data_IF_176546318074
#
_entry.id   IF_176546318074
#
_cell.length_a   1.000
_cell.length_b   1.000
_cell.length_c   1.000
_cell.angle_alpha   90.00
_cell.angle_beta   90.00
_cell.angle_gamma   90.00
#
_symmetry.space_group_name_H-M   'P 1'
#
loop_
_entity.id
_entity.type
_entity.pdbx_description
1 polymer ?
#
# COMPACT_ATOMS: atom_id res chain seq x y z
N UNK A 1 22.90 10.29 -9.82
CA UNK A 1 21.74 9.44 -8.96
C UNK A 1 20.80 8.61 -10.00
N UNK A 2 20.36 7.45 -9.54
CA UNK A 2 19.58 6.73 -10.54
C UNK A 2 18.65 7.61 -11.02
N UNK A 3 18.08 7.09 -12.31
CA UNK A 3 16.29 7.99 -12.15
C UNK A 3 15.53 6.51 -12.16
N UNK A 4 15.76 5.65 -11.59
CA UNK A 4 15.11 4.38 -11.58
C UNK A 4 14.38 3.82 -10.03
N UNK A 5 13.27 3.69 -9.81
CA UNK A 5 12.79 3.46 -8.47
C UNK A 5 11.69 1.78 -8.87
N UNK A 6 11.64 1.58 -7.40
CA UNK A 6 10.63 0.15 -7.69
C UNK A 6 9.00 1.21 -6.80
N UNK A 7 7.95 0.85 -6.92
CA UNK A 7 7.23 1.87 -6.27
C UNK A 7 6.08 0.55 -6.26
N UNK A 8 5.99 -0.17 -4.67
CA UNK A 8 4.94 -0.84 -4.44
C UNK A 8 3.75 -0.22 -3.71
N UNK A 9 2.46 -0.83 -4.61
CA UNK A 9 1.37 0.47 -4.31
C UNK A 9 0.11 -0.56 -3.83
N UNK A 10 -0.85 -0.39 -2.81
CA UNK A 10 -1.37 -1.30 -2.71
C UNK A 10 -1.53 -2.85 -2.26
N UNK A 11 -0.66 -3.21 -1.72
CA UNK A 11 0.20 -4.16 -1.13
C UNK A 11 -0.50 -4.68 0.67
N UNK A 12 -1.68 -4.06 0.87
CA UNK A 12 -1.97 -4.23 2.35
C UNK A 12 -2.86 -4.78 2.59
N UNK A 13 -2.65 -5.46 3.79
CA UNK A 13 -3.40 -6.82 4.05
C UNK A 13 -4.66 -7.06 3.96
N UNK A 14 -5.72 -6.14 4.05
CA UNK A 14 -7.04 -5.50 3.59
C UNK A 14 -7.20 -5.95 2.35
N UNK A 15 -5.78 -5.60 1.07
CA UNK A 15 -6.53 -5.77 -0.14
C UNK A 15 -6.54 -7.22 -0.29
N UNK A 16 -4.92 -7.63 -0.07
CA UNK A 16 -4.72 -8.77 -0.37
C UNK A 16 -5.41 -10.15 0.24
N UNK A 17 -6.63 -10.03 1.34
CA UNK A 17 -7.15 -11.10 2.46
C UNK A 17 -8.23 -11.15 0.58
N UNK A 18 -8.22 -9.98 -0.22
CA UNK A 18 -9.58 -10.49 -1.13
C UNK A 18 -9.47 -11.38 -2.35
N UNK A 19 -8.08 -11.60 -2.07
CA UNK A 19 -7.47 -13.15 -2.89
C UNK A 19 -7.40 -14.05 -2.48
N UNK A 20 -7.25 -14.86 -3.82
CA UNK A 20 -6.62 -16.65 -3.39
C UNK A 20 -5.36 -16.94 -2.89
N UNK A 21 -5.57 -17.34 -1.65
CA UNK A 21 -4.13 -17.16 -0.63
C UNK A 21 -2.90 -18.34 -1.56
N UNK A 22 -3.48 -19.58 -2.40
CA UNK A 22 -2.59 -19.64 -2.85
C UNK A 22 -1.56 -19.60 -4.18
N UNK A 23 -2.49 -18.42 -4.79
CA UNK A 23 -1.96 -17.62 -6.07
C UNK A 23 -1.54 -16.49 -5.53
N UNK A 24 -1.56 -15.75 -4.21
CA UNK A 24 -1.50 -14.89 -3.81
C UNK A 24 0.05 -15.51 -2.99
N UNK A 25 0.27 -16.33 -2.84
CA UNK A 25 1.85 -16.75 -2.30
C UNK A 25 2.79 -16.55 -2.83
N UNK A 26 2.73 -16.65 -4.01
CA UNK A 26 3.71 -17.21 -5.39
C UNK A 26 3.62 -15.55 -5.85
N UNK A 27 2.71 -14.97 -5.77
CA UNK A 27 2.87 -13.85 -6.69
C UNK A 27 3.68 -12.99 -5.31
N UNK A 28 3.65 -12.84 -4.44
CA UNK A 28 4.16 -12.06 -3.33
C UNK A 28 5.81 -12.45 -2.89
N UNK A 29 6.01 -14.06 -3.39
CA UNK A 29 6.81 -14.55 -3.43
C UNK A 29 8.09 -12.96 -4.63
N UNK A 30 7.49 -13.44 -5.73
CA UNK A 30 7.87 -12.70 -6.69
C UNK A 30 8.18 -11.24 -6.57
N UNK A 31 7.44 -10.52 -5.94
CA UNK A 31 7.29 -9.60 -5.82
C UNK A 31 8.34 -9.08 -4.88
N UNK A 32 8.68 -9.99 -3.90
CA UNK A 32 9.66 -9.83 -2.83
C UNK A 32 11.10 -10.07 -3.27
N UNK A 33 10.96 -10.80 -4.34
CA UNK A 33 12.65 -10.78 -5.31
C UNK A 33 12.76 -9.78 -5.87
N UNK A 34 11.65 -9.15 -6.34
CA UNK A 34 11.92 -7.69 -7.24
C UNK A 34 12.56 -6.46 -5.86
N UNK A 35 11.58 -6.54 -5.17
CA UNK A 35 12.11 -5.53 -4.31
C UNK A 35 13.53 -5.70 -3.90
N UNK A 36 14.13 -7.03 -3.61
CA UNK A 36 15.41 -7.56 -3.38
C UNK A 36 16.52 -6.98 -4.63
N UNK A 37 16.10 -7.06 -5.43
CA UNK A 37 17.08 -7.12 -7.05
C UNK A 37 16.89 -5.63 -6.78
N UNK A 38 15.91 -4.70 -6.57
CA UNK A 38 15.93 -3.14 -6.73
C UNK A 38 16.74 -2.83 -5.88
N UNK A 39 17.14 -3.21 -4.72
CA UNK A 39 17.90 -2.71 -3.45
C UNK A 39 19.15 -3.76 -3.88
N UNK A 40 19.73 -4.24 -4.88
CA UNK A 40 20.89 -4.45 -4.66
C UNK A 40 21.13 -3.84 -5.46
N UNK A 41 20.05 -3.09 -6.59
CA UNK A 41 20.87 -2.64 -7.61
C UNK A 41 20.77 -0.40 -7.04
N UNK A 42 20.79 -0.62 -5.75
CA UNK A 42 20.56 0.62 -4.93
C UNK A 42 19.25 1.75 -5.71
N UNK A 43 18.48 0.81 -6.28
CA UNK A 43 17.42 1.82 -6.83
C UNK A 43 16.30 1.62 -5.26
N UNK A 44 16.02 2.88 -4.71
CA UNK A 44 14.66 3.38 -3.91
C UNK A 44 13.20 2.57 -3.92
N UNK A 45 13.21 1.63 -3.35
CA UNK A 45 11.99 0.84 -3.03
C UNK A 45 11.25 1.55 -2.25
N UNK A 46 9.70 2.14 -3.11
CA UNK A 46 8.71 2.77 -2.35
C UNK A 46 7.74 1.70 -1.76
N UNK A 47 7.06 2.24 -0.84
CA UNK A 47 6.04 1.26 -0.10
C UNK A 47 5.05 2.93 -0.04
N UNK A 48 3.71 2.50 -0.95
CA UNK A 48 2.42 3.18 -0.83
C UNK A 48 1.02 2.71 -0.47
N UNK A 49 0.81 3.10 0.74
CA UNK A 49 -0.79 2.77 1.00
C UNK A 49 -1.46 3.24 1.36
N UNK A 50 -3.15 3.33 1.26
CA UNK A 50 -3.82 3.90 1.29
C UNK A 50 -4.35 4.08 2.52
N UNK A 51 -5.10 4.52 3.36
CA UNK A 51 -5.82 5.04 4.61
C UNK A 51 -6.65 6.01 4.75
N UNK A 52 -7.95 5.53 5.13
CA UNK A 52 -8.69 6.74 5.48
C UNK A 52 -8.56 7.17 6.94
N UNK A 53 -9.41 8.70 7.17
CA UNK A 53 -9.91 8.66 8.47
C UNK A 53 -11.09 8.11 8.78
N UNK A 54 -11.33 7.43 9.84
CA UNK A 54 -12.79 7.42 10.59
C UNK A 54 -14.29 7.51 10.05
N UNK A 55 -15.20 7.05 9.34
CA UNK A 55 -16.04 7.97 9.08
C UNK A 55 -15.89 8.67 7.33
N UNK A 56 -14.70 8.14 6.93
CA UNK A 56 -14.02 8.38 5.75
C UNK A 56 -14.64 10.10 4.60
N UNK A 57 -14.04 10.75 5.81
CA UNK A 57 -14.09 12.63 5.34
C UNK A 57 -13.63 12.98 3.98
N UNK A 58 -12.47 12.17 3.39
CA UNK A 58 -11.99 12.13 2.61
C UNK A 58 -12.72 11.42 1.14
N UNK A 59 -13.59 10.87 0.89
CA UNK A 59 -14.45 9.98 0.03
C UNK A 59 -15.77 10.80 -0.22
N UNK A 60 -15.80 11.69 -1.26
CA UNK A 60 -16.71 12.60 -2.05
C UNK A 60 -18.04 11.47 -2.18
N UNK A 61 -19.29 12.06 -2.09
CA UNK A 61 -19.90 10.68 -2.81
C UNK A 61 -20.09 11.03 -4.08
N UNK A 62 -19.62 11.47 -4.89
CA UNK A 62 -18.94 11.67 -6.27
C UNK A 62 -17.96 10.62 -6.91
N UNK A 63 -17.05 10.46 -5.91
CA UNK A 63 -16.46 9.25 -6.44
C UNK A 63 -17.01 7.98 -6.36
N UNK A 64 -17.36 7.43 -7.55
CA UNK A 64 -18.33 6.31 -7.40
C UNK A 64 -16.96 5.00 -6.71
N UNK A 65 -15.88 4.90 -7.25
CA UNK A 65 -14.75 4.21 -7.02
C UNK A 65 -14.55 3.75 -5.56
N UNK A 66 -14.72 5.29 -4.75
CA UNK A 66 -14.10 5.11 -3.34
C UNK A 66 -15.43 5.33 -2.68
N UNK A 67 -16.58 5.09 -3.11
CA UNK A 67 -18.07 4.65 -2.25
C UNK A 67 -17.83 3.52 -1.88
N UNK A 68 -17.07 2.30 -2.59
CA UNK A 68 -17.36 0.79 -2.54
C UNK A 68 -15.87 0.52 -1.21
N UNK A 69 -15.03 1.55 -1.46
CA UNK A 69 -14.24 1.35 -0.07
C UNK A 69 -14.87 1.61 0.88
N UNK A 70 -15.79 2.51 1.33
CA UNK A 70 -16.89 3.07 2.34
C UNK A 70 -17.74 1.74 2.59
N UNK A 71 -18.43 0.78 1.33
CA UNK A 71 -19.33 -0.16 1.73
C UNK A 71 -18.37 -1.04 2.29
N UNK A 72 -17.35 -1.50 2.54
CA UNK A 72 -16.52 -2.91 2.77
C UNK A 72 -15.81 -2.09 3.81
N UNK A 73 -16.41 -1.07 4.69
CA UNK A 73 -15.71 -0.60 5.97
C UNK A 73 -13.71 -0.88 5.57
N UNK A 74 -13.08 -0.22 4.01
CA UNK A 74 -11.95 -0.64 4.04
C UNK A 74 -10.98 0.58 4.19
N UNK A 75 -9.74 -0.44 4.81
CA UNK A 75 -8.54 1.10 4.68
C UNK A 75 -8.79 2.15 5.92
N UNK A 76 -9.27 1.62 7.12
CA UNK A 76 -9.56 2.86 8.30
C UNK A 76 -7.85 2.71 9.00
N UNK A 77 -7.45 4.29 8.79
CA UNK A 77 -6.47 3.93 9.72
C UNK A 77 -6.06 3.43 11.13
N UNK A 78 -5.04 3.42 11.58
CA UNK A 78 -4.67 2.09 12.21
C UNK A 78 -5.48 0.74 12.75
N UNK A 79 -5.61 0.23 11.57
CA UNK A 79 -6.20 -1.22 11.65
C UNK A 79 -4.99 -2.08 11.14
N UNK A 80 -5.30 -3.27 11.24
CA UNK A 80 -4.44 -4.01 10.68
C UNK A 80 -4.27 -4.34 9.45
N UNK A 81 -5.74 -3.69 8.84
CA UNK A 81 -6.02 -4.12 7.16
C UNK A 81 -5.07 -3.01 5.94
N UNK A 82 -4.87 -2.23 7.06
CA UNK A 82 -3.74 -0.63 6.39
C UNK A 82 -2.24 -1.53 6.26
N UNK A 83 -2.00 -1.83 6.72
CA UNK A 83 -0.34 -2.74 7.10
C UNK A 83 -0.07 -3.10 5.55
N UNK A 84 1.18 -3.06 5.27
CA UNK A 84 1.28 -3.55 4.08
C UNK A 84 1.92 -4.99 4.84
N UNK A 85 1.59 -5.68 3.33
CA UNK A 85 2.00 -7.29 4.14
C UNK A 85 2.50 -8.01 4.14
N UNK A 86 3.26 -8.59 5.50
CA UNK A 86 4.43 -9.36 6.29
C UNK A 86 5.73 -9.86 5.06
N UNK A 87 5.04 -10.80 4.19
CA UNK A 87 5.90 -11.28 3.33
C UNK A 87 6.56 -10.31 1.92
N UNK A 88 6.27 -9.16 2.16
CA UNK A 88 6.93 -8.24 1.27
C UNK A 88 7.46 -6.54 1.98
N UNK A 89 7.14 -7.39 4.01
CA UNK A 89 7.18 -5.62 4.36
C UNK A 89 8.53 -5.25 4.22
N UNK A 90 8.80 -3.55 4.51
CA UNK A 90 9.98 -3.40 4.38
C UNK A 90 10.41 -3.45 5.73
N UNK A 91 11.75 -3.42 5.09
CA UNK A 91 13.08 -3.87 5.70
C UNK A 91 13.27 -2.57 6.86
N UNK A 92 13.17 -2.83 8.32
CA UNK A 92 13.80 -2.19 9.46
C UNK A 92 14.93 -1.67 8.82
N UNK A 93 15.04 -0.01 9.41
CA UNK A 93 16.04 0.89 8.55
C UNK A 93 15.99 2.09 7.28
N UNK A 94 14.59 1.51 7.03
CA UNK A 94 13.86 2.68 6.08
C UNK A 94 12.58 3.70 5.92
N UNK A 95 12.21 3.62 7.38
CA UNK A 95 11.35 4.35 7.74
C UNK A 95 11.42 5.60 8.18
N UNK A 96 11.14 6.49 6.96
CA UNK A 96 11.06 8.27 7.42
C UNK A 96 9.90 8.04 8.20
N UNK A 97 9.92 7.84 9.40
CA UNK A 97 8.77 7.94 10.47
C UNK A 97 7.90 9.59 10.45
N UNK A 98 7.11 9.35 9.57
CA UNK A 98 6.13 10.94 9.74
C UNK A 98 5.85 11.57 8.67
N UNK A 99 6.04 10.42 6.88
CA UNK A 99 5.22 10.47 6.43
C UNK A 99 4.51 9.45 5.85
N UNK A 100 3.74 8.83 5.70
CA UNK A 100 2.30 8.39 5.44
C UNK A 100 2.25 9.26 3.99
N UNK A 101 2.50 9.20 3.08
CA UNK A 101 1.99 10.00 1.82
C UNK A 101 0.45 9.99 1.76
N UNK A 102 0.22 11.11 2.50
CA UNK A 102 -1.25 11.91 2.18
C UNK A 102 -1.21 12.13 0.56
N UNK A 103 -1.89 11.12 -0.24
CA UNK A 103 -2.07 11.52 -1.51
C UNK A 103 -3.24 12.21 -1.12
N UNK A 104 -3.29 13.66 -0.71
CA UNK A 104 -4.61 14.58 -1.10
C UNK A 104 -5.10 14.51 -2.42
N UNK A 105 -6.22 14.40 -2.63
CA UNK A 105 -6.74 14.71 -3.54
C UNK A 105 -7.45 16.03 -3.48
N UNK A 106 -7.02 17.04 -3.79
CA UNK A 106 -7.19 18.54 -3.55
C UNK A 106 -8.01 18.71 -4.82
N UNK A 107 -9.54 18.77 -4.67
CA UNK A 107 -10.79 19.28 -5.92
C UNK A 107 -11.06 20.16 -4.80
N UNK A 108 -11.58 21.25 -5.44
CA UNK A 108 -12.42 22.15 -4.73
C UNK A 108 -13.57 22.42 -5.29
#
# INVERSE_FOLDING_TARGET
MGKTALVLLDYQVGILDRFDATKLSEFLGRVSAAAQAARAAQHPVIYVTVEFRAGHPEISAHNFSSTRVKAFGGAIAGTPGVAVHPDIAPQEGRRRSGEAARVGVSGQ
#
